data_IF_064154459416
#
_entry.id   IF_064154459416
#
_cell.length_a   1.000
_cell.length_b   1.000
_cell.length_c   1.000
_cell.angle_alpha   90.00
_cell.angle_beta   90.00
_cell.angle_gamma   90.00
#
_symmetry.space_group_name_H-M   'P 1'
#
loop_
_entity.id
_entity.type
_entity.pdbx_description
1 polymer ?
#
# COMPACT_ATOMS: atom_id res chain seq x y z
N UNK A 1 -11.07 7.32 95.35
CA UNK A 1 -9.62 7.09 95.79
C UNK A 1 -8.98 7.88 94.67
N UNK A 2 -7.89 9.17 94.72
CA UNK A 2 -7.80 9.78 93.34
C UNK A 2 -6.35 9.27 92.98
N UNK A 3 -6.13 8.23 92.50
CA UNK A 3 -4.67 8.12 91.94
C UNK A 3 -3.82 8.48 91.17
N UNK A 4 -2.98 9.94 92.55
CA UNK A 4 -2.40 10.77 91.42
C UNK A 4 -1.05 10.05 90.92
N UNK A 5 -1.06 9.84 89.59
CA UNK A 5 -0.20 9.10 88.94
C UNK A 5 0.96 10.25 88.93
N UNK A 6 2.59 9.68 89.13
CA UNK A 6 3.84 10.47 89.00
C UNK A 6 4.12 11.36 88.34
N UNK A 7 4.81 12.63 88.32
CA UNK A 7 4.73 13.60 87.30
C UNK A 7 5.69 12.28 86.33
N UNK A 8 6.52 11.56 86.49
CA UNK A 8 7.52 10.57 85.61
C UNK A 8 6.37 9.52 84.94
N UNK A 9 5.34 9.11 85.34
CA UNK A 9 4.61 8.15 84.70
C UNK A 9 3.82 9.00 83.50
N UNK A 10 3.04 10.39 83.64
CA UNK A 10 2.52 10.65 83.11
C UNK A 10 3.42 11.11 81.60
N UNK A 11 5.13 11.37 81.85
CA UNK A 11 5.86 11.91 81.00
C UNK A 11 5.77 10.73 80.05
N UNK A 12 5.98 9.23 80.75
CA UNK A 12 6.13 8.05 80.16
C UNK A 12 4.78 7.55 79.13
N UNK A 13 3.46 8.03 79.72
CA UNK A 13 2.40 7.67 79.09
C UNK A 13 2.22 8.73 77.88
N UNK A 14 2.61 9.94 78.36
CA UNK A 14 2.65 11.16 76.73
C UNK A 14 3.57 10.71 75.94
N UNK A 15 4.85 10.34 76.04
CA UNK A 15 6.20 10.32 74.87
C UNK A 15 6.02 8.65 74.43
N UNK A 16 4.82 7.99 75.11
CA UNK A 16 4.11 6.34 74.33
C UNK A 16 3.19 6.50 73.49
N UNK A 17 2.29 7.47 73.79
CA UNK A 17 1.10 8.06 72.86
C UNK A 17 1.86 9.00 71.86
N UNK A 18 2.60 9.64 72.01
CA UNK A 18 3.17 10.27 70.96
C UNK A 18 4.31 9.55 70.08
N UNK A 19 4.57 8.26 70.41
CA UNK A 19 4.95 7.57 69.46
C UNK A 19 4.05 6.64 68.98
N UNK A 20 2.90 6.10 69.21
CA UNK A 20 2.12 5.85 68.56
C UNK A 20 1.32 6.30 67.17
N UNK A 21 1.37 7.97 67.53
CA UNK A 21 0.62 8.47 66.88
C UNK A 21 1.39 9.00 65.56
N UNK A 22 3.19 8.93 65.71
CA UNK A 22 3.73 8.85 64.80
C UNK A 22 3.98 7.79 63.87
N UNK A 23 4.04 6.50 64.83
CA UNK A 23 4.52 5.33 63.71
C UNK A 23 2.45 5.06 62.83
N UNK A 24 1.65 5.76 63.15
CA UNK A 24 0.51 5.68 62.79
C UNK A 24 0.24 6.92 61.47
N UNK A 25 1.07 7.89 61.58
CA UNK A 25 1.41 8.86 60.83
C UNK A 25 2.03 8.07 59.51
N UNK A 26 3.21 7.80 60.05
CA UNK A 26 4.35 6.89 58.98
C UNK A 26 3.16 5.70 58.18
N UNK A 27 2.57 5.03 58.65
CA UNK A 27 1.76 4.03 57.67
C UNK A 27 0.68 4.67 56.82
N UNK A 28 0.14 5.92 57.46
CA UNK A 28 -0.53 6.68 56.68
C UNK A 28 -0.30 7.16 55.62
N UNK A 29 1.18 7.98 55.59
CA UNK A 29 2.00 8.48 54.40
C UNK A 29 2.32 7.68 53.61
N UNK A 30 2.56 6.46 53.99
CA UNK A 30 3.22 5.39 52.93
C UNK A 30 1.74 4.64 52.33
N UNK A 31 0.92 4.47 52.91
CA UNK A 31 -0.40 4.32 52.14
C UNK A 31 -1.07 4.78 51.09
N UNK A 32 -0.74 6.25 51.12
CA UNK A 32 -1.07 7.46 50.14
C UNK A 32 0.16 7.69 49.45
N UNK A 33 1.15 7.55 49.55
CA UNK A 33 2.11 7.28 48.36
C UNK A 33 2.20 6.09 47.69
N UNK A 34 1.64 4.99 48.29
CA UNK A 34 1.45 3.28 47.42
C UNK A 34 -0.15 4.08 46.57
N UNK A 35 -1.18 4.59 46.95
CA UNK A 35 -2.40 4.77 46.71
C UNK A 35 -1.93 5.89 45.37
N UNK A 36 -1.31 6.74 45.10
CA UNK A 36 -0.77 7.53 44.62
C UNK A 36 -0.10 7.35 43.29
N UNK A 37 0.66 6.16 43.39
CA UNK A 37 1.62 5.79 42.41
C UNK A 37 0.44 5.24 42.06
N UNK A 38 -0.20 4.29 42.28
CA UNK A 38 -1.04 3.70 41.78
C UNK A 38 -2.00 4.09 40.81
N UNK A 39 -2.46 5.24 41.27
CA UNK A 39 -3.50 5.63 40.56
C UNK A 39 -3.08 6.95 39.58
N UNK A 40 -1.74 6.77 39.30
CA UNK A 40 -0.54 7.50 38.53
C UNK A 40 -0.55 6.13 37.18
N UNK A 41 -0.30 4.81 37.51
CA UNK A 41 -0.04 3.80 36.89
C UNK A 41 -1.45 3.52 36.01
N UNK A 42 -2.45 3.42 36.77
CA UNK A 42 -4.05 3.47 35.92
C UNK A 42 -4.80 4.34 35.12
N UNK A 43 -4.04 5.63 35.55
CA UNK A 43 -4.06 6.35 34.67
C UNK A 43 -3.25 6.68 33.27
N UNK A 44 -1.76 5.96 33.36
CA UNK A 44 -1.17 6.11 32.22
C UNK A 44 -1.67 5.04 31.41
N UNK A 45 -2.08 3.59 32.02
CA UNK A 45 -2.39 2.58 31.58
C UNK A 45 -3.80 2.72 30.69
N UNK A 46 -4.93 3.86 31.22
CA UNK A 46 -6.16 4.12 30.49
C UNK A 46 -5.81 5.16 29.63
N UNK A 47 -4.63 6.14 29.36
CA UNK A 47 -4.35 6.82 28.35
C UNK A 47 -3.60 6.09 27.21
N UNK A 48 -2.94 4.79 27.68
CA UNK A 48 -2.32 4.06 26.70
C UNK A 48 -3.15 3.21 25.78
N UNK A 49 -4.20 2.50 26.49
CA UNK A 49 -5.30 1.62 26.39
C UNK A 49 -6.04 2.80 25.20
N UNK A 50 -6.38 4.15 25.39
CA UNK A 50 -7.18 5.28 24.50
C UNK A 50 -6.63 5.38 23.42
N UNK A 51 -4.99 5.72 23.03
CA UNK A 51 -4.30 5.42 22.15
C UNK A 51 -4.11 4.35 21.60
N UNK A 52 -4.01 3.26 21.69
CA UNK A 52 -4.22 2.20 21.30
C UNK A 52 -5.55 2.08 20.52
N UNK A 53 -6.55 2.13 20.98
CA UNK A 53 -7.86 1.93 20.42
C UNK A 53 -8.17 3.19 18.98
N UNK A 54 -7.19 4.15 19.61
CA UNK A 54 -7.46 5.12 18.22
C UNK A 54 -6.12 4.68 16.86
N UNK A 55 -5.36 3.96 17.21
CA UNK A 55 -4.44 3.47 16.67
C UNK A 55 -4.83 2.55 15.94
N UNK A 56 -5.75 1.64 16.18
CA UNK A 56 -6.65 0.68 15.91
C UNK A 56 -7.27 0.68 14.85
N UNK A 57 -8.17 1.72 15.43
CA UNK A 57 -8.81 2.88 14.15
C UNK A 57 -8.76 3.10 13.40
N UNK A 58 -7.37 3.63 13.37
CA UNK A 58 -6.67 4.35 11.98
C UNK A 58 -6.23 3.01 11.33
N UNK A 59 -5.65 2.07 12.31
CA UNK A 59 -5.27 1.12 11.04
C UNK A 59 -6.25 0.37 10.67
N UNK A 60 -7.63 0.00 10.91
CA UNK A 60 -8.57 -0.53 10.02
C UNK A 60 -8.93 0.25 9.24
N UNK A 61 -9.36 1.56 9.36
CA UNK A 61 -9.48 2.78 8.17
C UNK A 61 -8.82 2.87 6.89
N UNK A 62 -7.17 2.29 7.10
CA UNK A 62 -6.37 1.76 6.34
C UNK A 62 -6.07 1.32 5.31
N UNK A 63 -6.72 0.33 6.63
CA UNK A 63 -7.26 -1.26 5.80
C UNK A 63 -8.23 -1.08 4.66
N UNK A 64 -9.22 -0.56 4.83
CA UNK A 64 -10.62 -0.80 4.25
C UNK A 64 -10.26 0.26 3.02
N UNK A 65 -9.62 1.49 3.20
CA UNK A 65 -8.94 1.85 1.61
C UNK A 65 -8.06 1.47 1.01
N UNK A 66 -7.20 1.02 1.65
CA UNK A 66 -6.67 -0.12 0.65
C UNK A 66 -7.39 -1.55 -0.29
N UNK A 67 -8.26 -1.72 0.69
CA UNK A 67 -8.63 -2.94 0.20
C UNK A 67 -9.94 -2.13 -1.15
N UNK A 68 -10.42 -1.13 -1.16
CA UNK A 68 -11.44 -0.12 -1.98
C UNK A 68 -10.44 -0.13 -2.84
N UNK A 69 -9.06 0.46 -3.01
CA UNK A 69 -7.87 0.94 -3.90
C UNK A 69 -7.98 -0.49 -4.81
N UNK A 70 -7.46 -1.57 -4.38
CA UNK A 70 -7.13 -2.86 -4.78
C UNK A 70 -8.21 -3.59 -5.49
N UNK A 71 -9.61 -3.30 -5.08
CA UNK A 71 -10.72 -3.88 -6.10
C UNK A 71 -11.15 -2.76 -7.35
N UNK A 72 -10.73 -1.77 -6.86
CA UNK A 72 -10.49 -0.44 -8.45
C UNK A 72 -9.64 -0.94 -9.24
N UNK A 73 -8.60 -1.48 -8.82
CA UNK A 73 -7.30 -1.79 -9.90
C UNK A 73 -7.96 -3.07 -10.41
N UNK A 74 -8.07 -4.24 -9.60
CA UNK A 74 -8.43 -5.25 -10.28
C UNK A 74 -9.60 -4.83 -11.32
N UNK A 75 -10.85 -4.36 -11.09
CA UNK A 75 -11.84 -4.30 -12.31
C UNK A 75 -10.85 -2.99 -13.34
N UNK A 76 -9.78 -2.16 -13.41
CA UNK A 76 -9.17 -1.91 -14.36
C UNK A 76 -8.80 -2.24 -15.09
N UNK A 77 -8.36 -3.81 -14.39
CA UNK A 77 -6.97 -4.51 -14.93
C UNK A 77 -8.14 -5.47 -15.86
N UNK A 78 -8.73 -6.12 -15.06
CA UNK A 78 -10.07 -7.25 -16.07
C UNK A 78 -10.82 -6.22 -17.25
N UNK A 79 -10.64 -5.50 -17.46
CA UNK A 79 -11.33 -4.54 -18.25
C UNK A 79 -10.53 -4.43 -19.26
N UNK A 80 -9.13 -4.47 -18.86
CA UNK A 80 -7.78 -4.02 -19.84
C UNK A 80 -8.24 -5.41 -20.49
N UNK A 81 -8.27 -5.25 -22.40
CA UNK A 81 -7.78 -5.93 -23.19
C UNK A 81 -6.50 -7.25 -23.31
N UNK A 82 -5.83 -6.95 -22.62
CA UNK A 82 -4.50 -7.67 -22.52
C UNK A 82 -5.32 -8.97 -21.57
N UNK A 83 -6.15 -8.80 -20.49
CA UNK A 83 -6.66 -9.95 -19.71
C UNK A 83 -8.24 -10.36 -19.88
N UNK A 84 -8.59 -9.88 -21.30
CA UNK A 84 -10.20 -10.36 -21.89
C UNK A 84 -10.01 -11.76 -21.64
N UNK A 85 -10.73 -13.02 -21.44
CA UNK A 85 -10.89 -14.39 -21.62
C UNK A 85 -11.23 -14.43 -23.38
N UNK A 86 -12.08 -13.42 -23.54
CA UNK A 86 -12.67 -13.81 -25.30
C UNK A 86 -11.19 -13.44 -26.37
N UNK A 87 -9.94 -12.55 -26.15
CA UNK A 87 -9.24 -12.68 -26.18
C UNK A 87 -8.06 -13.43 -26.56
N UNK A 88 -7.75 -13.97 -24.80
CA UNK A 88 -7.10 -15.32 -24.97
C UNK A 88 -7.51 -16.25 -25.65
N UNK A 89 -9.05 -16.48 -25.82
CA UNK A 89 -9.88 -17.90 -26.31
C UNK A 89 -9.49 -18.00 -27.41
N UNK A 90 -9.67 -16.23 -28.58
CA UNK A 90 -9.37 -16.02 -29.75
C UNK A 90 -7.77 -16.43 -30.00
N UNK A 91 -7.08 -16.07 -29.63
CA UNK A 91 -5.77 -16.51 -29.23
C UNK A 91 -5.18 -17.74 -29.44
N UNK A 92 -5.84 -18.81 -28.23
CA UNK A 92 -5.66 -20.07 -28.48
C UNK A 92 -5.97 -21.01 -29.52
N UNK A 93 -7.13 -20.40 -30.13
CA UNK A 93 -8.22 -21.02 -31.38
C UNK A 93 -7.42 -20.39 -32.41
N UNK A 94 -6.12 -19.64 -32.81
CA UNK A 94 -5.36 -18.94 -33.70
C UNK A 94 -4.44 -20.04 -33.60
N UNK A 95 -4.11 -21.18 -32.49
CA UNK A 95 -2.92 -22.03 -32.25
C UNK A 95 -1.42 -21.09 -31.76
N UNK A 96 -2.05 -20.06 -30.91
CA UNK A 96 -1.07 -19.29 -29.59
C UNK A 96 -1.22 -20.34 -28.45
N UNK A 97 0.32 -20.30 -28.14
CA UNK A 97 0.56 -21.23 -26.65
C UNK A 97 0.88 -19.94 -25.65
N UNK A 98 0.93 -18.84 -25.94
CA UNK A 98 1.53 -18.06 -24.82
C UNK A 98 0.77 -16.79 -24.51
N UNK A 99 1.37 -16.01 -23.78
CA UNK A 99 0.45 -14.94 -23.24
C UNK A 99 1.08 -13.83 -23.98
N UNK A 100 0.01 -12.88 -23.80
CA UNK A 100 -0.11 -11.33 -24.36
C UNK A 100 0.92 -11.00 -23.87
N UNK A 101 1.77 -11.11 -23.24
CA UNK A 101 3.00 -10.29 -23.22
C UNK A 101 4.10 -11.01 -24.27
N UNK A 102 4.17 -11.83 -24.52
CA UNK A 102 4.89 -12.67 -26.19
C UNK A 102 4.24 -11.84 -27.13
N UNK A 103 3.06 -11.27 -27.27
CA UNK A 103 3.06 -10.81 -28.55
C UNK A 103 3.55 -9.10 -28.89
N UNK A 104 3.66 -8.61 -27.49
CA UNK A 104 4.20 -7.16 -26.93
C UNK A 104 6.17 -7.18 -27.22
N UNK A 105 6.53 -8.54 -26.48
CA UNK A 105 7.63 -8.85 -27.09
C UNK A 105 8.10 -9.33 -28.32
N UNK A 106 7.19 -9.26 -29.12
CA UNK A 106 7.32 -9.80 -30.60
C UNK A 106 7.58 -8.15 -31.36
N UNK A 107 6.62 -7.95 -30.73
CA UNK A 107 6.39 -6.41 -31.70
C UNK A 107 7.60 -5.30 -31.60
N UNK A 108 8.18 -5.08 -30.71
CA UNK A 108 9.02 -4.13 -30.08
C UNK A 108 10.56 -4.34 -31.46
N UNK A 109 10.38 -6.08 -31.69
CA UNK A 109 11.67 -6.38 -32.32
C UNK A 109 10.98 -5.80 -33.72
N UNK A 110 10.25 -5.50 -34.32
CA UNK A 110 9.41 -5.09 -35.90
C UNK A 110 9.42 -3.86 -35.87
N UNK A 111 10.43 -2.62 -35.81
CA UNK A 111 10.81 -1.66 -35.77
C UNK A 111 10.41 -1.08 -37.49
N UNK A 112 10.86 -2.20 -38.04
CA UNK A 112 10.45 -1.37 -39.67
C UNK A 112 9.35 -1.64 -40.15
N UNK A 113 8.09 -2.18 -38.82
CA UNK A 113 6.36 -1.73 -39.20
C UNK A 113 6.63 0.17 -39.06
N UNK A 114 7.57 0.96 -38.73
CA UNK A 114 7.06 2.15 -38.73
C UNK A 114 7.64 2.95 -39.79
N UNK A 115 6.49 3.91 -40.42
CA UNK A 115 6.35 3.91 -42.00
C UNK A 115 7.44 5.36 -41.81
N UNK A 116 7.82 5.77 -40.11
CA UNK A 116 8.26 7.38 -40.61
C UNK A 116 10.15 7.05 -40.36
N UNK A 117 11.05 8.04 -40.68
CA UNK A 117 12.26 7.58 -40.54
C UNK A 117 12.25 8.77 -39.15
N UNK A 118 13.53 8.13 -38.21
CA UNK A 118 13.86 8.98 -37.32
C UNK A 118 14.53 10.43 -38.01
N UNK A 119 14.75 11.47 -36.87
CA UNK A 119 15.71 13.17 -37.09
C UNK A 119 16.58 12.39 -35.97
N UNK A 120 17.42 13.80 -36.58
CA UNK A 120 18.75 14.01 -35.76
C UNK A 120 19.51 12.52 -35.40
N UNK A 121 19.39 12.04 -36.23
CA UNK A 121 20.22 10.46 -36.11
C UNK A 121 19.94 9.55 -34.94
N UNK A 122 17.86 9.67 -34.44
CA UNK A 122 17.28 9.04 -33.89
C UNK A 122 17.27 7.61 -34.56
N UNK A 123 16.56 6.79 -34.02
CA UNK A 123 15.86 4.94 -34.58
C UNK A 123 14.44 5.23 -34.33
N UNK A 124 13.74 5.21 -35.09
CA UNK A 124 12.24 4.89 -34.76
C UNK A 124 12.07 3.17 -34.32
N UNK A 125 11.27 3.25 -33.16
CA UNK A 125 11.24 2.03 -32.28
C UNK A 125 10.09 1.86 -31.59
N UNK A 126 9.76 1.03 -31.17
CA UNK A 126 8.71 0.83 -30.09
C UNK A 126 9.66 0.30 -28.61
N UNK A 127 10.07 1.62 -27.82
CA UNK A 127 11.06 1.36 -26.45
C UNK A 127 9.95 1.59 -25.56
N UNK A 128 8.60 1.81 -25.56
CA UNK A 128 7.64 1.80 -24.28
C UNK A 128 6.64 0.34 -24.45
N UNK A 129 6.96 -0.72 -23.60
CA UNK A 129 6.08 -1.80 -23.73
C UNK A 129 4.68 -1.38 -22.88
N UNK A 130 4.68 -0.55 -21.58
CA UNK A 130 3.71 0.33 -21.28
C UNK A 130 3.04 1.13 -21.97
N UNK A 131 3.27 1.01 -23.24
CA UNK A 131 2.68 1.87 -24.10
C UNK A 131 2.32 1.43 -25.68
N UNK A 132 2.06 0.35 -25.74
CA UNK A 132 1.75 -1.10 -26.12
C UNK A 132 0.16 -1.79 -25.53
N UNK A 133 -1.18 -1.57 -26.35
CA UNK A 133 -1.86 -1.94 -26.22
C UNK A 133 -2.75 -2.82 -26.67
N UNK A 134 -2.42 -4.13 -26.33
CA UNK A 134 -3.43 -5.52 -27.39
C UNK A 134 -4.58 -5.49 -27.37
N UNK A 135 -5.52 -4.67 -28.22
CA UNK A 135 -6.91 -4.60 -28.10
C UNK A 135 -7.93 -5.43 -28.26
N UNK A 136 -7.24 -6.40 -28.97
CA UNK A 136 -8.01 -7.73 -29.56
C UNK A 136 -7.19 -8.89 -29.81
N UNK A 137 -7.86 -10.56 -30.67
CA UNK A 137 -7.21 -11.46 -30.80
C UNK A 137 -6.81 -10.91 -32.42
N UNK A 138 -6.54 -9.38 -32.96
CA UNK A 138 -6.18 -9.13 -33.75
C UNK A 138 -5.82 -7.49 -34.06
N UNK A 139 -5.51 -6.94 -33.19
CA UNK A 139 -4.94 -5.41 -33.58
C UNK A 139 -4.89 -5.11 -31.76
N UNK A 140 -3.27 -4.54 -32.39
CA UNK A 140 -2.44 -3.56 -31.43
C UNK A 140 -2.65 -2.29 -31.85
N UNK A 141 -2.41 -1.84 -30.60
CA UNK A 141 -2.06 0.29 -30.79
C UNK A 141 -0.73 0.27 -29.68
N UNK A 142 -0.25 0.51 -30.84
CA UNK A 142 1.32 0.63 -30.30
C UNK A 142 1.77 2.28 -30.35
N UNK A 143 2.68 2.56 -29.39
CA UNK A 143 3.22 3.84 -29.27
C UNK A 143 4.55 3.80 -29.62
N UNK A 144 5.58 4.60 -30.26
CA UNK A 144 6.51 4.45 -31.02
C UNK A 144 7.48 5.97 -31.16
N UNK A 145 8.44 5.84 -31.04
CA UNK A 145 9.24 7.29 -31.15
C UNK A 145 10.73 7.11 -31.50
N UNK A 146 11.27 7.91 -31.82
CA UNK A 146 13.33 8.13 -32.08
C UNK A 146 14.22 8.91 -30.69
N UNK A 147 13.04 9.51 -30.04
CA UNK A 147 13.92 10.30 -28.78
C UNK A 147 13.32 11.96 -29.16
N UNK A 148 12.71 12.20 -30.31
CA UNK A 148 12.68 13.56 -30.87
C UNK A 148 11.30 13.60 -31.37
N UNK A 149 10.35 12.59 -32.07
CA UNK A 149 9.53 12.64 -32.78
C UNK A 149 8.99 11.14 -32.43
N UNK A 150 7.29 11.45 -32.28
CA UNK A 150 6.78 10.21 -31.66
C UNK A 150 5.34 10.57 -31.99
N UNK A 151 5.17 9.26 -31.89
CA UNK A 151 3.61 8.72 -32.58
C UNK A 151 2.62 7.50 -32.05
N UNK A 152 1.75 7.59 -32.81
CA UNK A 152 1.01 6.28 -32.22
C UNK A 152 0.50 5.14 -33.60
N UNK A 153 0.49 3.66 -33.59
CA UNK A 153 0.20 3.14 -34.55
C UNK A 153 -0.87 2.22 -34.31
N UNK A 154 -1.44 1.85 -35.63
CA UNK A 154 -2.77 0.61 -34.95
C UNK A 154 -1.86 -0.52 -36.09
N UNK A 155 -1.62 -1.70 -35.33
CA UNK A 155 -1.40 -2.72 -36.16
C UNK A 155 -2.23 -4.00 -35.99
N UNK A 156 -2.45 -5.00 -37.85
CA UNK A 156 -3.17 -5.87 -37.30
C UNK A 156 -1.66 -7.08 -36.97
N UNK A 157 -2.39 -7.90 -36.43
CA UNK A 157 -1.32 -9.12 -35.80
C UNK A 157 -2.44 -10.85 -36.47
N UNK A 158 -1.35 -11.60 -36.71
CA UNK A 158 -2.01 -13.23 -36.96
C UNK A 158 -1.29 -13.94 -36.52
N UNK A 159 -1.60 -15.14 -36.14
CA UNK A 159 -0.78 -15.93 -35.77
C UNK A 159 -0.84 -17.06 -36.12
N UNK A 160 0.00 -17.87 -36.83
CA UNK A 160 -0.17 -19.43 -36.94
C UNK A 160 1.08 -19.87 -36.35
N UNK A 161 0.66 -20.96 -35.70
CA UNK A 161 1.49 -21.91 -34.97
C UNK A 161 2.76 -21.25 -34.07
N UNK A 162 2.34 -20.27 -33.43
CA UNK A 162 3.41 -19.18 -32.56
C UNK A 162 4.26 -18.50 -33.26
N UNK A 163 3.83 -18.59 -34.88
CA UNK A 163 4.20 -17.43 -35.74
C UNK A 163 3.80 -16.22 -35.77
N UNK A 164 4.07 -15.27 -34.93
CA UNK A 164 3.26 -13.96 -35.47
C UNK A 164 3.44 -12.90 -36.40
N UNK A 165 2.93 -12.46 -37.34
CA UNK A 165 2.57 -11.75 -38.47
C UNK A 165 1.99 -10.55 -38.76
N UNK A 166 2.85 -9.11 -38.54
CA UNK A 166 2.61 -8.01 -38.38
C UNK A 166 1.84 -7.39 -40.14
N UNK A 167 1.27 -6.12 -39.63
CA UNK A 167 0.32 -5.25 -40.72
C UNK A 167 0.21 -4.14 -40.40
N UNK A 168 0.95 -2.87 -40.32
CA UNK A 168 0.39 -1.67 -40.08
C UNK A 168 -0.51 -1.13 -40.98
N UNK A 169 -1.54 -0.67 -39.85
CA UNK A 169 -3.04 -0.48 -40.43
C UNK A 169 -3.56 1.30 -40.42
N UNK A 170 -2.51 1.45 -39.73
CA UNK A 170 -2.96 3.29 -39.39
C UNK A 170 -2.15 3.56 -38.61
N UNK A 171 -0.97 5.17 -38.82
CA UNK A 171 -0.03 5.47 -38.18
C UNK A 171 0.04 6.97 -38.24
N UNK A 172 0.18 7.74 -37.36
CA UNK A 172 0.18 9.04 -37.29
C UNK A 172 1.73 9.72 -36.28
N UNK A 173 2.23 10.91 -36.55
CA UNK A 173 3.17 11.35 -35.62
C UNK A 173 1.93 12.69 -34.89
N UNK A 174 2.63 13.27 -33.79
CA UNK A 174 2.16 13.89 -33.00
C UNK A 174 2.32 15.30 -33.90
N UNK A 175 1.57 16.32 -33.83
CA UNK A 175 1.76 17.57 -34.31
C UNK A 175 1.67 17.88 -35.85
N UNK A 176 1.06 16.18 -36.61
CA UNK A 176 0.98 16.60 -37.87
C UNK A 176 -0.17 17.34 -38.16
#
# INVERSE_FOLDING_TARGET
MANTISKRERIIWVSSVILIITIFILVINKYQATLNLTNERVSELEAEKTNWIQREANLTSQVEELIKQSEQYAQIISTFPANNPDIIEGLKRQGFDGNVQDIINDLVKHNELIPYKGVLGGKMGFYFEDKIYVLSDKWVFAYFEDGHISGYMLLNYSIDNNNISWKAIDSYLFGE
#
